data_IF_295720364270
#
_entry.id   IF_295720364270
#
_cell.length_a   1.000
_cell.length_b   1.000
_cell.length_c   1.000
_cell.angle_alpha   90.00
_cell.angle_beta   90.00
_cell.angle_gamma   90.00
#
_symmetry.space_group_name_H-M   'P 1'
#
loop_
_entity.id
_entity.type
_entity.pdbx_description
1 polymer ?
#
# COMPACT_ATOMS: atom_id res chain seq x y z
N UNK A 1 2.56 66.42 -19.58
CA UNK A 1 4.28 65.48 -20.09
C UNK A 1 3.79 64.26 -19.06
N UNK A 2 4.18 62.94 -19.13
CA UNK A 2 4.92 61.54 -19.23
C UNK A 2 5.77 61.71 -18.32
N UNK A 3 6.16 60.46 -17.91
CA UNK A 3 5.36 59.32 -17.66
C UNK A 3 6.65 58.34 -17.14
N UNK A 4 5.61 56.87 -16.34
CA UNK A 4 6.61 55.92 -16.11
C UNK A 4 7.35 55.99 -14.32
N UNK A 5 6.38 55.25 -13.58
CA UNK A 5 7.12 54.03 -13.10
C UNK A 5 6.02 53.22 -11.75
N UNK A 6 5.20 52.47 -13.01
CA UNK A 6 4.77 50.97 -12.13
C UNK A 6 5.25 50.43 -11.85
N UNK A 7 5.83 50.25 -10.39
CA UNK A 7 6.60 48.91 -9.83
C UNK A 7 5.71 48.15 -9.66
N UNK A 8 5.46 47.26 -9.94
CA UNK A 8 4.37 45.98 -9.81
C UNK A 8 5.51 45.12 -8.78
N UNK A 9 5.08 45.51 -7.37
CA UNK A 9 5.45 44.21 -6.60
C UNK A 9 5.03 42.79 -6.66
N UNK A 10 5.92 41.96 -7.26
CA UNK A 10 5.68 40.92 -8.05
C UNK A 10 6.16 40.16 -6.45
N UNK A 11 4.46 39.41 -6.10
CA UNK A 11 4.50 38.74 -5.18
C UNK A 11 5.36 37.38 -5.43
N UNK A 12 6.24 37.08 -4.84
CA UNK A 12 7.30 36.00 -5.11
C UNK A 12 6.73 34.83 -4.49
N UNK A 13 5.90 34.10 -4.66
CA UNK A 13 5.26 32.73 -4.38
C UNK A 13 6.05 31.78 -4.74
N UNK A 14 6.86 31.99 -4.05
CA UNK A 14 8.35 30.61 -3.66
C UNK A 14 7.28 29.72 -3.06
N UNK A 15 6.22 29.62 -3.28
CA UNK A 15 5.95 27.63 -2.89
C UNK A 15 6.93 26.88 -3.23
N UNK A 16 7.86 26.76 -2.15
CA UNK A 16 8.33 25.07 -2.29
C UNK A 16 7.27 24.17 -2.38
N UNK A 17 7.13 23.52 -3.60
CA UNK A 17 6.11 22.52 -3.40
C UNK A 17 7.39 21.18 -2.95
N UNK A 18 7.85 20.36 -1.63
CA UNK A 18 8.38 19.69 -1.19
C UNK A 18 7.97 18.41 -1.84
N UNK A 19 7.83 17.67 -2.72
CA UNK A 19 7.20 16.95 -3.08
C UNK A 19 6.84 15.57 -2.05
N UNK A 20 5.24 15.44 -2.05
CA UNK A 20 4.78 14.82 -1.74
C UNK A 20 5.50 13.09 -2.04
N UNK A 21 6.59 12.55 -2.00
CA UNK A 21 7.24 11.26 -2.16
C UNK A 21 6.22 10.51 -1.07
N UNK A 22 5.27 9.26 -1.53
CA UNK A 22 4.85 8.40 -0.06
C UNK A 22 5.56 7.35 -0.15
N UNK A 23 6.73 7.90 -0.37
CA UNK A 23 7.97 6.97 -0.48
C UNK A 23 8.96 6.96 1.62
N UNK A 24 8.64 5.84 1.79
CA UNK A 24 9.31 6.24 3.70
C UNK A 24 10.74 6.09 3.56
N UNK A 25 11.18 5.81 2.50
CA UNK A 25 12.68 4.82 2.25
C UNK A 25 13.26 4.32 0.95
N UNK A 26 14.17 5.52 0.62
CA UNK A 26 15.14 4.68 -0.87
C UNK A 26 16.54 4.12 -0.58
N UNK A 27 16.59 3.17 -0.81
CA UNK A 27 17.54 2.24 -1.01
C UNK A 27 18.62 2.01 -2.28
N UNK A 28 19.65 2.84 -2.45
CA UNK A 28 19.88 2.39 -3.87
C UNK A 28 20.94 1.18 -3.79
N UNK A 29 21.02 0.49 -5.10
CA UNK A 29 21.46 -1.09 -5.11
C UNK A 29 22.84 -1.00 -5.63
N UNK A 30 23.28 1.12 -5.96
CA UNK A 30 24.75 0.69 -6.03
C UNK A 30 24.95 1.63 -7.72
N UNK A 31 26.06 2.75 -8.05
CA UNK A 31 26.32 3.57 -9.13
C UNK A 31 25.98 2.62 -10.34
N UNK A 32 26.09 1.52 -10.79
CA UNK A 32 26.28 1.16 -11.94
C UNK A 32 25.14 0.24 -12.14
N UNK A 33 23.96 -0.08 -11.17
CA UNK A 33 22.93 -0.72 -11.47
C UNK A 33 21.84 0.23 -11.58
N UNK A 34 21.68 1.33 -11.47
CA UNK A 34 21.20 2.39 -11.76
C UNK A 34 19.28 1.64 -11.12
N UNK A 35 19.58 1.50 -10.25
CA UNK A 35 18.23 0.53 -9.46
C UNK A 35 17.78 1.09 -7.89
N UNK A 36 17.19 1.39 -7.92
CA UNK A 36 16.47 1.74 -6.27
C UNK A 36 15.65 0.97 -5.43
N UNK A 37 15.68 0.71 -4.45
CA UNK A 37 14.69 -0.09 -3.74
C UNK A 37 13.46 1.12 -3.00
N UNK A 38 12.55 1.28 -3.50
CA UNK A 38 11.73 2.37 -2.85
C UNK A 38 10.72 1.33 -1.82
N UNK A 39 10.66 1.86 -0.84
CA UNK A 39 9.83 1.47 0.14
C UNK A 39 9.03 2.17 0.43
N UNK A 40 7.19 2.27 0.58
CA UNK A 40 6.29 2.99 0.43
C UNK A 40 5.70 2.08 1.67
N UNK A 41 5.00 4.06 2.84
CA UNK A 41 3.79 3.02 3.36
C UNK A 41 2.54 3.78 3.07
N UNK A 42 1.48 2.68 3.29
CA UNK A 42 0.29 2.49 2.37
C UNK A 42 -0.78 2.53 3.88
N UNK A 43 -1.23 3.32 4.27
CA UNK A 43 -2.93 3.10 4.97
C UNK A 43 -3.74 1.74 4.45
N UNK A 44 -4.40 1.13 4.99
CA UNK A 44 -5.61 0.25 4.93
C UNK A 44 -6.87 1.23 4.01
N UNK A 45 -7.36 1.69 3.72
CA UNK A 45 -8.24 2.72 3.32
C UNK A 45 -9.67 2.25 3.83
N UNK A 46 -9.80 1.32 4.35
CA UNK A 46 -11.05 0.93 5.03
C UNK A 46 -10.73 -0.05 6.68
N UNK A 47 -9.41 -0.52 6.56
CA UNK A 47 -9.29 -0.67 8.42
C UNK A 47 -7.69 0.10 8.35
N UNK A 48 -7.92 1.46 9.09
CA UNK A 48 -7.20 2.03 9.44
C UNK A 48 -6.26 2.30 10.05
N UNK A 49 -6.62 1.14 11.10
CA UNK A 49 -5.63 0.05 12.09
C UNK A 49 -4.29 -0.66 11.42
N UNK A 50 -4.29 -0.46 10.21
CA UNK A 50 -3.76 -1.26 9.79
C UNK A 50 -2.52 -0.29 8.35
N UNK A 51 -1.49 -0.37 8.28
CA UNK A 51 -0.12 0.18 7.87
C UNK A 51 0.43 -0.71 7.15
N UNK A 52 0.49 -0.45 5.86
CA UNK A 52 1.75 -2.04 5.03
C UNK A 52 2.47 -0.69 4.75
N UNK A 53 4.08 -1.22 4.34
CA UNK A 53 5.26 -0.97 4.09
C UNK A 53 5.20 -1.68 2.94
N UNK A 54 5.68 -1.18 1.67
CA UNK A 54 5.32 -2.30 0.54
C UNK A 54 6.76 -1.31 -0.55
N UNK A 55 7.60 -2.77 -0.25
CA UNK A 55 8.83 -2.58 -0.92
C UNK A 55 9.21 -2.90 -2.92
N UNK A 56 9.44 -2.00 -3.38
CA UNK A 56 10.16 -2.67 -5.16
C UNK A 56 10.93 -2.08 -5.23
N UNK A 57 11.10 -2.49 -6.54
CA UNK A 57 12.49 -1.73 -7.47
C UNK A 57 11.87 -0.83 -8.27
N UNK A 58 12.25 0.47 -8.64
CA UNK A 58 12.14 1.66 -8.86
C UNK A 58 13.56 1.23 -10.35
N UNK A 59 13.33 1.01 -11.24
CA UNK A 59 13.96 0.73 -12.59
C UNK A 59 13.80 2.05 -13.62
N UNK A 60 14.59 3.41 -13.92
CA UNK A 60 14.41 4.03 -14.73
C UNK A 60 14.88 3.74 -16.25
N UNK A 61 15.24 2.69 -16.23
CA UNK A 61 15.83 2.50 -17.74
C UNK A 61 15.94 0.96 -18.06
N UNK A 62 15.81 0.07 -17.28
CA UNK A 62 16.11 -1.23 -17.54
C UNK A 62 15.44 -2.29 -18.22
N UNK A 63 16.06 -2.95 -18.71
CA UNK A 63 14.73 -4.04 -19.25
C UNK A 63 14.78 -5.70 -17.76
N UNK A 64 15.28 -5.24 -16.80
CA UNK A 64 14.94 -5.48 -15.72
C UNK A 64 13.14 -5.64 -15.13
N UNK A 65 13.53 -7.39 -14.63
CA UNK A 65 11.76 -7.39 -14.04
C UNK A 65 11.81 -6.43 -12.74
N UNK A 66 11.06 -5.24 -12.67
CA UNK A 66 10.39 -4.72 -11.37
C UNK A 66 9.42 -5.97 -10.38
N UNK A 67 9.50 -7.06 -11.03
CA UNK A 67 8.35 -7.77 -10.43
C UNK A 67 8.79 -8.25 -8.96
N UNK A 68 9.92 -7.82 -8.33
CA UNK A 68 11.03 -8.31 -7.39
C UNK A 68 9.91 -7.46 -5.94
N UNK A 69 9.40 -7.42 -5.13
CA UNK A 69 8.39 -6.73 -4.11
C UNK A 69 8.22 -7.48 -3.05
N UNK A 70 8.49 -6.80 -1.77
CA UNK A 70 8.20 -7.06 -0.71
C UNK A 70 6.56 -6.61 0.05
N UNK A 71 6.50 -6.61 1.11
CA UNK A 71 5.01 -6.44 2.12
C UNK A 71 5.44 -6.70 3.43
N UNK A 72 5.07 -5.31 4.46
CA UNK A 72 4.89 -5.79 6.01
C UNK A 72 3.63 -5.26 6.38
N UNK A 73 2.65 -6.04 6.70
CA UNK A 73 1.87 -5.16 7.22
C UNK A 73 1.43 -4.96 8.85
N UNK A 74 1.33 -4.41 9.56
CA UNK A 74 1.13 -4.23 10.90
C UNK A 74 0.28 -3.33 11.45
N UNK A 75 -0.91 -3.97 12.22
CA UNK A 75 -1.54 -3.09 13.38
C UNK A 75 -0.84 -1.67 13.60
N UNK A 76 -1.22 -0.96 13.53
CA UNK A 76 -0.35 0.67 14.08
C UNK A 76 -1.16 1.60 14.78
N UNK A 77 -2.83 0.68 14.80
CA UNK A 77 -3.90 1.47 15.16
C UNK A 77 -5.12 0.32 15.90
N UNK A 78 -6.51 0.85 16.45
CA UNK A 78 -7.02 0.06 16.47
C UNK A 78 -7.79 -0.28 15.52
N UNK A 79 -8.41 -1.48 15.77
CA UNK A 79 -9.21 -2.28 14.56
C UNK A 79 -10.34 -2.95 15.62
N UNK A 80 -11.79 -1.91 14.53
CA UNK A 80 -12.69 -2.16 15.15
C UNK A 80 -13.30 -2.84 14.48
N UNK A 81 -15.05 -3.97 14.97
CA UNK A 81 -15.75 -4.74 14.02
C UNK A 81 -16.53 -4.00 12.92
N UNK A 82 -16.59 -2.37 13.16
CA UNK A 82 -17.06 -1.63 11.94
C UNK A 82 -16.50 -1.59 11.14
N UNK A 83 -15.14 -1.64 10.95
CA UNK A 83 -14.45 -1.16 9.84
C UNK A 83 -13.99 -2.69 8.94
N UNK A 84 -14.46 -3.60 9.96
CA UNK A 84 -14.58 -5.02 9.07
C UNK A 84 -16.17 -5.02 8.52
N UNK A 85 -16.59 -4.90 8.87
CA UNK A 85 -18.13 -4.53 7.99
C UNK A 85 -18.13 -3.74 6.61
N UNK A 86 -17.50 -3.40 6.55
CA UNK A 86 -17.20 -2.19 4.81
C UNK A 86 -15.92 -2.94 4.16
N UNK A 87 -15.43 -4.21 4.58
CA UNK A 87 -14.90 -4.86 3.95
C UNK A 87 -15.46 -6.05 2.91
N UNK A 88 -14.68 -6.78 1.78
CA UNK A 88 -14.80 -7.77 0.91
C UNK A 88 -14.51 -9.22 1.38
N UNK A 89 -15.27 -9.76 2.30
CA UNK A 89 -15.24 -11.02 3.18
C UNK A 89 -15.16 -12.00 2.07
N UNK A 90 -15.29 -12.26 0.79
CA UNK A 90 -15.31 -13.24 0.09
C UNK A 90 -13.89 -13.42 -0.46
N UNK A 91 -13.63 -15.06 -0.79
CA UNK A 91 -12.26 -15.45 -0.64
C UNK A 91 -11.51 -15.01 -2.11
N UNK A 92 -11.71 -13.68 -2.58
CA UNK A 92 -11.20 -13.23 -3.60
C UNK A 92 -10.36 -11.52 -2.93
N UNK A 93 -11.16 -11.36 -1.96
CA UNK A 93 -10.72 -10.19 -1.24
C UNK A 93 -11.00 -9.02 -2.26
N UNK A 94 -10.43 -8.08 -2.32
CA UNK A 94 -10.78 -6.62 -2.29
C UNK A 94 -9.02 -5.87 -3.12
N UNK A 95 -8.65 -5.55 -4.29
CA UNK A 95 -7.55 -4.72 -4.63
C UNK A 95 -7.73 -3.50 -3.70
N UNK A 96 -6.46 -2.75 -2.89
CA UNK A 96 -6.68 -1.65 -1.66
C UNK A 96 -5.51 -0.48 -2.58
N UNK A 97 -4.47 -0.94 -3.34
CA UNK A 97 -3.50 -0.85 -3.57
C UNK A 97 -3.08 -0.89 -4.99
N UNK A 98 -2.96 0.05 -5.97
CA UNK A 98 -2.42 -0.24 -7.31
C UNK A 98 -1.14 0.53 -7.71
N UNK A 99 -0.01 0.35 -8.13
CA UNK A 99 0.73 1.53 -8.74
C UNK A 99 1.46 0.89 -10.17
N UNK A 100 1.82 1.39 -10.78
CA UNK A 100 2.77 1.64 -12.05
C UNK A 100 3.93 1.27 -11.94
N UNK A 101 4.94 0.14 -12.44
CA UNK A 101 6.34 -0.27 -12.06
C UNK A 101 7.04 0.24 -13.64
N UNK A 102 6.45 1.30 -14.12
CA UNK A 102 7.20 2.14 -15.38
C UNK A 102 7.40 1.53 -16.35
N UNK A 103 7.21 -0.23 -16.79
CA UNK A 103 7.96 -0.86 -17.71
C UNK A 103 7.15 -1.52 -18.08
N UNK A 104 6.29 -1.75 -19.97
CA UNK A 104 5.51 -2.31 -20.50
C UNK A 104 4.47 -2.90 -19.93
N UNK A 105 3.92 -2.02 -19.47
CA UNK A 105 2.05 -2.36 -18.65
C UNK A 105 2.26 -3.37 -17.34
N UNK A 106 3.64 -3.31 -16.55
CA UNK A 106 3.72 -4.11 -15.32
C UNK A 106 2.85 -2.88 -14.16
N UNK A 107 1.80 -3.52 -13.36
CA UNK A 107 1.39 -3.17 -12.07
C UNK A 107 1.69 -3.97 -10.92
N UNK A 108 1.95 -3.32 -9.69
CA UNK A 108 1.63 -4.00 -8.61
C UNK A 108 0.75 -3.62 -8.15
N UNK A 109 -0.29 -4.80 -7.71
CA UNK A 109 -1.12 -4.93 -6.83
C UNK A 109 -1.14 -4.98 -4.91
N UNK A 110 -1.88 -4.93 -4.37
CA UNK A 110 -2.22 -5.02 -2.88
C UNK A 110 -3.77 -5.61 -3.25
N UNK A 111 -3.87 -6.75 -2.53
CA UNK A 111 -5.35 -7.21 -2.39
C UNK A 111 -5.12 -7.55 -0.78
N UNK A 112 -6.59 -7.29 -0.39
CA UNK A 112 -6.78 -7.17 0.77
C UNK A 112 -7.89 -8.77 0.85
N UNK A 113 -7.54 -9.67 1.87
CA UNK A 113 -8.33 -11.24 2.09
C UNK A 113 -8.80 -11.57 3.75
N UNK A 114 -10.19 -11.38 3.69
CA UNK A 114 -10.40 -11.79 4.87
C UNK A 114 -10.60 -13.51 5.58
N UNK A 115 -9.54 -14.03 6.40
CA UNK A 115 -9.74 -15.54 6.40
C UNK A 115 -10.66 -15.51 8.04
N UNK A 116 -11.94 -15.85 7.78
CA UNK A 116 -12.97 -15.74 8.73
C UNK A 116 -12.50 -17.09 9.51
N UNK A 117 -11.92 -17.71 9.37
CA UNK A 117 -11.46 -18.71 10.27
C UNK A 117 -10.76 -18.88 10.99
N UNK A 118 -9.47 -17.90 10.81
CA UNK A 118 -8.58 -17.56 11.78
C UNK A 118 -8.48 -15.89 11.98
N UNK A 119 -9.40 -15.19 11.61
CA UNK A 119 -9.89 -13.88 11.84
C UNK A 119 -8.66 -13.45 11.76
N UNK A 120 -8.32 -13.21 10.63
CA UNK A 120 -6.68 -12.68 10.02
C UNK A 120 -6.76 -12.15 8.66
N UNK A 121 -6.60 -10.83 8.69
CA UNK A 121 -6.24 -9.72 7.27
C UNK A 121 -5.23 -10.34 6.70
N UNK A 122 -5.48 -10.57 5.34
CA UNK A 122 -4.52 -10.97 4.63
C UNK A 122 -4.31 -10.19 3.47
N UNK A 123 -2.82 -9.92 3.22
CA UNK A 123 -2.41 -8.76 2.43
C UNK A 123 -1.19 -9.34 1.39
N UNK A 124 -1.68 -9.48 0.59
CA UNK A 124 -1.11 -10.30 -0.73
C UNK A 124 -0.78 -9.26 -2.04
N UNK A 125 0.50 -8.91 -1.44
CA UNK A 125 1.27 -7.72 -2.83
C UNK A 125 1.80 -9.20 -3.87
N UNK A 126 1.42 -8.62 -5.34
CA UNK A 126 1.59 -9.43 -6.70
C UNK A 126 1.90 -8.18 -7.73
N UNK A 127 2.25 -8.56 -8.99
CA UNK A 127 2.66 -7.99 -10.22
C UNK A 127 1.43 -8.89 -10.83
N UNK A 128 1.58 -7.90 -11.68
CA UNK A 128 0.32 -8.35 -13.01
C UNK A 128 1.17 -7.95 -14.32
N UNK A 129 1.45 -8.59 -15.31
CA UNK A 129 1.70 -8.21 -16.60
C UNK A 129 0.71 -8.48 -17.68
N UNK A 130 0.56 -7.52 -18.49
CA UNK A 130 -0.49 -7.86 -19.66
C UNK A 130 -0.65 -9.46 -20.48
N UNK A 131 1.16 -9.64 -20.52
CA UNK A 131 1.29 -10.32 -21.44
C UNK A 131 1.27 -11.82 -21.06
N UNK A 132 1.59 -12.01 -20.05
CA UNK A 132 2.19 -13.30 -19.40
C UNK A 132 1.84 -13.62 -18.12
N UNK A 133 1.23 -12.99 -17.18
CA UNK A 133 1.12 -12.98 -15.63
C UNK A 133 2.11 -13.42 -15.13
N UNK A 134 2.61 -12.45 -13.60
CA UNK A 134 3.78 -12.57 -12.94
C UNK A 134 3.18 -13.62 -11.79
N UNK A 135 4.39 -14.54 -11.09
CA UNK A 135 4.41 -15.42 -9.75
C UNK A 135 4.69 -14.73 -8.98
N UNK A 136 5.54 -13.54 -9.26
CA UNK A 136 6.18 -12.87 -8.01
C UNK A 136 5.06 -12.29 -7.19
N UNK A 137 5.29 -12.59 -5.50
CA UNK A 137 4.50 -12.12 -4.68
C UNK A 137 5.28 -12.01 -3.40
N UNK A 138 4.29 -11.39 -2.50
CA UNK A 138 4.61 -11.51 -1.16
C UNK A 138 3.59 -11.25 -0.48
N UNK A 139 3.55 -11.89 0.98
CA UNK A 139 2.17 -12.20 1.98
C UNK A 139 2.89 -11.74 2.94
N UNK A 140 1.98 -10.79 3.82
CA UNK A 140 1.71 -10.30 5.56
C UNK A 140 0.41 -10.92 5.43
N UNK A 141 0.42 -10.65 6.86
CA UNK A 141 -0.81 -11.30 7.83
C UNK A 141 -1.22 -10.57 8.92
N UNK A 142 -2.31 -9.75 9.20
CA UNK A 142 -2.66 -9.22 10.48
C UNK A 142 -3.48 -10.20 11.17
N UNK A 143 -3.14 -10.39 12.28
CA UNK A 143 -4.41 -11.11 13.07
C UNK A 143 -5.18 -9.93 13.62
N UNK A 144 -6.47 -10.55 13.98
CA UNK A 144 -7.47 -9.69 14.33
C UNK A 144 -7.35 -10.45 16.42
N UNK A 145 -6.65 -11.06 16.71
CA UNK A 145 -6.76 -11.38 17.73
C UNK A 145 -5.54 -10.40 19.37
N UNK A 146 -6.55 -10.30 19.84
CA UNK A 146 -6.53 -8.76 20.72
C UNK A 146 -6.63 -7.53 20.45
N UNK A 147 -7.19 -7.41 19.14
CA UNK A 147 -8.17 -6.31 18.82
C UNK A 147 -9.39 -6.26 19.32
N UNK A 148 -9.83 -4.75 18.91
CA UNK A 148 -11.44 -4.86 19.29
C UNK A 148 -12.45 -5.20 18.00
N UNK A 149 -11.92 -5.83 17.29
CA UNK A 149 -12.43 -6.63 16.25
C UNK A 149 -12.48 -8.01 16.61
N UNK A 150 -11.92 -8.47 17.22
CA UNK A 150 -11.44 -10.05 17.57
C UNK A 150 -13.04 -10.67 18.47
N UNK A 151 -13.67 -11.62 17.93
CA UNK A 151 -14.56 -12.37 18.36
C UNK A 151 -14.31 -13.70 18.87
N UNK A 152 -14.32 -13.92 20.14
CA UNK A 152 -14.10 -15.07 20.87
C UNK A 152 -14.79 -16.39 20.36
N UNK A 153 -14.51 -17.29 19.65
CA UNK A 153 -14.80 -18.42 19.19
C UNK A 153 -15.60 -19.10 20.32
N UNK A 154 -15.47 -19.22 21.61
CA UNK A 154 -16.23 -19.65 22.63
C UNK A 154 -17.37 -18.84 22.61
N UNK A 155 -17.43 -17.44 22.47
CA UNK A 155 -18.10 -16.87 22.76
C UNK A 155 -19.67 -16.51 21.89
N UNK A 156 -19.14 -16.87 20.57
CA UNK A 156 -19.61 -17.14 19.42
C UNK A 156 -20.47 -18.47 19.37
N UNK A 157 -19.86 -19.63 19.98
CA UNK A 157 -20.29 -20.70 19.63
C UNK A 157 -21.66 -20.88 20.50
N UNK A 158 -21.83 -20.07 21.95
CA UNK A 158 -22.27 -19.99 23.10
C UNK A 158 -23.81 -18.98 22.14
N UNK A 159 -23.77 -17.91 21.75
CA UNK A 159 -24.86 -17.38 21.01
C UNK A 159 -25.74 -18.08 19.65
N UNK A 160 -24.77 -19.02 19.27
CA UNK A 160 -25.68 -20.10 18.30
C UNK A 160 -26.59 -21.00 18.88
N UNK A 161 -26.47 -21.13 19.69
CA UNK A 161 -27.10 -22.40 20.27
C UNK A 161 -28.40 -22.29 21.18
N UNK A 162 -28.27 -20.90 21.57
CA UNK A 162 -29.93 -20.12 21.83
C UNK A 162 -30.76 -19.69 21.11
#
# INVERSE_FOLDING_TARGET
>A
MKTLLKCAFAATVGFLLAGCGDDVGKVSLGLFTTKDVIIDAKHDPKIPGVTCHISRIEANLDFADPSDMGISCRQTGPINAADLANIDMGKHGEVIFTESLSILFKSLKVRRIYDAQNQTLLYLSYSTKETNGSHKHALSTVPLYGSAAWVDPALSAVAKAN
#
